data_IF_484684683593
#
_entry.id   IF_484684683593
#
_cell.length_a   1.000
_cell.length_b   1.000
_cell.length_c   1.000
_cell.angle_alpha   90.00
_cell.angle_beta   90.00
_cell.angle_gamma   90.00
#
_symmetry.space_group_name_H-M   'P 1'
#
loop_
_entity.id
_entity.type
_entity.pdbx_description
1 polymer ?
#
# COMPACT_ATOMS: atom_id res chain seq x y z
N UNK A 1 -45.71 -80.15 28.69
CA UNK A 1 -46.51 -78.44 28.79
C UNK A 1 -45.36 -77.72 29.69
N UNK A 2 -45.76 -76.54 28.85
CA UNK A 2 -45.65 -74.98 29.31
C UNK A 2 -44.42 -74.63 30.68
N UNK A 3 -43.95 -73.75 30.54
CA UNK A 3 -43.98 -72.29 31.29
C UNK A 3 -43.02 -72.96 32.86
N UNK A 4 -41.96 -72.36 32.92
CA UNK A 4 -40.69 -71.96 33.37
C UNK A 4 -39.08 -71.57 33.76
N UNK A 5 -38.94 -71.00 32.85
CA UNK A 5 -37.36 -70.23 33.03
C UNK A 5 -37.21 -69.21 32.88
N UNK A 6 -36.63 -68.72 34.45
CA UNK A 6 -35.71 -67.42 34.54
C UNK A 6 -34.61 -67.35 33.64
N UNK A 7 -34.24 -66.52 33.36
CA UNK A 7 -32.69 -65.82 32.82
C UNK A 7 -32.54 -64.22 33.16
N UNK A 8 -32.23 -63.49 33.71
CA UNK A 8 -30.44 -63.46 34.27
C UNK A 8 -29.84 -62.20 32.79
N UNK A 9 -29.61 -60.86 33.46
CA UNK A 9 -28.46 -60.47 33.41
C UNK A 9 -27.81 -60.14 31.84
N UNK A 10 -27.79 -58.89 31.91
CA UNK A 10 -26.75 -58.09 31.61
C UNK A 10 -26.25 -57.57 30.37
N UNK A 11 -26.72 -56.38 29.55
CA UNK A 11 -25.46 -55.78 29.08
C UNK A 11 -24.89 -56.43 27.36
N UNK A 12 -24.49 -55.54 26.72
CA UNK A 12 -23.50 -55.09 25.22
C UNK A 12 -24.38 -55.14 24.12
N UNK A 13 -24.21 -54.49 23.21
CA UNK A 13 -24.69 -54.39 22.24
C UNK A 13 -25.72 -53.90 21.39
N UNK A 14 -25.58 -52.25 21.83
CA UNK A 14 -26.64 -51.14 21.00
C UNK A 14 -25.14 -50.57 20.58
N UNK A 15 -24.40 -50.90 19.62
CA UNK A 15 -23.69 -50.10 18.73
C UNK A 15 -23.26 -50.63 17.55
N UNK A 16 -23.48 -50.19 16.30
CA UNK A 16 -23.30 -50.87 15.15
C UNK A 16 -23.93 -51.67 14.34
N UNK A 17 -25.05 -51.78 13.42
CA UNK A 17 -25.46 -51.01 12.00
C UNK A 17 -26.54 -51.04 11.65
N UNK A 18 -27.08 -49.90 10.77
CA UNK A 18 -28.02 -49.73 10.63
C UNK A 18 -27.40 -49.05 8.57
N UNK A 19 -26.81 -49.65 8.58
CA UNK A 19 -26.36 -48.66 6.91
C UNK A 19 -27.17 -49.87 5.99
N UNK A 20 -27.92 -49.09 4.81
CA UNK A 20 -28.64 -49.58 4.19
C UNK A 20 -30.54 -49.59 4.46
N UNK A 21 -31.08 -48.53 3.70
CA UNK A 21 -32.34 -48.64 3.01
C UNK A 21 -32.24 -47.47 2.36
N UNK A 22 -32.26 -47.79 1.02
CA UNK A 22 -32.04 -46.82 -0.46
C UNK A 22 -33.59 -46.50 -0.83
N UNK A 23 -33.44 -45.25 -1.36
CA UNK A 23 -34.86 -45.08 -2.51
C UNK A 23 -36.27 -44.38 -1.56
N UNK A 24 -36.86 -43.77 -1.67
CA UNK A 24 -36.89 -42.13 -3.07
C UNK A 24 -37.69 -41.04 -2.49
N UNK A 25 -36.82 -40.09 -2.78
CA UNK A 25 -38.00 -38.78 -2.59
C UNK A 25 -37.01 -37.94 -2.97
N UNK A 26 -37.41 -37.22 -4.23
CA UNK A 26 -37.70 -35.49 -4.96
C UNK A 26 -36.33 -35.67 -5.60
N UNK A 27 -36.10 -35.56 -6.43
CA UNK A 27 -35.23 -34.65 -7.35
C UNK A 27 -35.41 -33.22 -7.04
N UNK A 28 -35.05 -32.51 -6.42
CA UNK A 28 -35.25 -30.80 -6.54
C UNK A 28 -34.47 -30.35 -8.02
N UNK A 29 -35.46 -29.85 -8.69
CA UNK A 29 -34.23 -28.83 -10.19
C UNK A 29 -33.89 -27.83 -9.55
N UNK A 30 -32.23 -27.78 -9.58
CA UNK A 30 -32.30 -26.45 -9.15
C UNK A 30 -32.03 -25.76 -10.20
N UNK A 31 -33.26 -24.89 -10.28
CA UNK A 31 -33.72 -23.94 -11.43
C UNK A 31 -32.16 -22.86 -11.31
N UNK A 32 -31.84 -22.50 -13.32
CA UNK A 32 -30.67 -22.03 -13.11
C UNK A 32 -30.71 -20.39 -12.61
N UNK A 33 -29.90 -20.49 -11.60
CA UNK A 33 -30.27 -18.76 -11.22
C UNK A 33 -29.89 -17.70 -12.42
N UNK A 34 -30.38 -16.28 -12.04
CA UNK A 34 -30.05 -15.43 -13.13
C UNK A 34 -29.09 -15.35 -13.61
N UNK A 35 -28.85 -15.33 -15.28
CA UNK A 35 -27.75 -15.45 -15.87
C UNK A 35 -27.14 -13.79 -15.58
N UNK A 36 -25.77 -13.99 -15.43
CA UNK A 36 -25.76 -12.55 -15.26
C UNK A 36 -25.20 -11.82 -16.53
N UNK A 37 -25.67 -10.77 -17.21
CA UNK A 37 -25.49 -10.21 -18.41
C UNK A 37 -24.00 -10.12 -18.73
N UNK A 38 -23.58 -10.60 -20.42
CA UNK A 38 -22.70 -10.79 -20.54
C UNK A 38 -21.87 -9.56 -20.21
N UNK A 39 -20.48 -9.71 -19.65
CA UNK A 39 -19.23 -8.37 -19.62
C UNK A 39 -19.37 -8.13 -20.65
N UNK A 40 -19.66 -6.94 -21.42
CA UNK A 40 -19.05 -6.72 -22.30
C UNK A 40 -18.32 -5.62 -21.96
N UNK A 41 -16.63 -6.65 -22.18
CA UNK A 41 -15.41 -5.48 -22.50
C UNK A 41 -15.46 -4.13 -22.82
N UNK A 42 -15.11 -3.40 -22.06
CA UNK A 42 -15.32 -1.69 -22.29
C UNK A 42 -14.24 -1.92 -24.00
N UNK A 43 -14.52 -1.58 -25.15
CA UNK A 43 -14.03 -1.02 -25.88
C UNK A 43 -13.49 0.09 -25.43
N UNK A 44 -12.45 0.44 -24.99
CA UNK A 44 -11.98 1.87 -24.44
C UNK A 44 -10.95 1.74 -26.15
N UNK A 45 -11.15 1.96 -27.11
CA UNK A 45 -10.24 2.79 -27.82
C UNK A 45 -9.03 3.49 -27.25
N UNK A 46 -7.52 3.14 -27.29
CA UNK A 46 -6.79 3.05 -26.63
C UNK A 46 -6.82 4.68 -26.12
N UNK A 47 -7.29 4.70 -24.67
CA UNK A 47 -6.93 6.36 -24.68
C UNK A 47 -5.58 7.00 -24.93
N UNK A 48 -5.93 8.11 -25.36
CA UNK A 48 -5.50 9.38 -25.68
C UNK A 48 -4.88 9.08 -24.49
N UNK A 49 -3.32 8.19 -24.55
CA UNK A 49 -2.43 9.15 -24.01
C UNK A 49 -2.33 10.59 -24.14
N UNK A 50 -2.82 11.49 -22.61
CA UNK A 50 -2.68 13.04 -22.38
C UNK A 50 -1.04 12.67 -22.71
N UNK A 51 -0.75 12.48 -23.58
CA UNK A 51 0.81 12.94 -23.94
C UNK A 51 1.36 14.15 -22.84
N UNK A 52 1.69 14.33 -21.69
CA UNK A 52 2.30 14.73 -20.56
C UNK A 52 2.49 16.77 -21.65
N UNK A 53 1.23 17.14 -20.85
CA UNK A 53 1.37 18.77 -22.13
C UNK A 53 2.87 19.48 -21.93
N UNK A 54 3.19 19.59 -23.48
CA UNK A 54 4.72 20.26 -23.54
C UNK A 54 4.32 21.36 -22.01
N UNK A 55 5.52 21.05 -21.91
CA UNK A 55 5.97 21.68 -20.30
C UNK A 55 5.68 22.92 -20.46
N UNK A 56 4.65 23.77 -19.95
CA UNK A 56 4.37 25.45 -20.27
C UNK A 56 5.08 25.25 -19.13
N UNK A 57 5.95 26.54 -19.07
CA UNK A 57 6.62 27.15 -18.01
C UNK A 57 5.95 28.29 -17.62
N UNK A 58 4.80 27.70 -16.71
CA UNK A 58 4.31 28.51 -15.74
C UNK A 58 5.03 29.79 -15.23
N UNK A 59 4.61 31.05 -15.56
CA UNK A 59 5.68 32.25 -14.77
C UNK A 59 4.53 31.51 -13.54
N UNK A 60 6.24 31.74 -12.60
CA UNK A 60 5.96 31.67 -11.25
C UNK A 60 4.61 31.77 -10.62
N UNK A 61 3.68 30.82 -10.90
CA UNK A 61 2.39 30.66 -9.79
C UNK A 61 2.64 30.89 -8.03
N UNK A 62 2.93 32.06 -7.78
CA UNK A 62 2.24 31.54 -5.88
C UNK A 62 4.07 31.32 -5.53
N UNK A 63 5.06 31.96 -5.71
CA UNK A 63 6.46 32.29 -5.28
C UNK A 63 7.21 31.26 -5.28
N UNK A 64 7.31 30.53 -6.19
CA UNK A 64 8.72 29.41 -6.56
C UNK A 64 9.78 30.10 -7.22
N UNK A 65 10.96 29.93 -7.09
CA UNK A 65 12.06 30.69 -7.41
C UNK A 65 12.69 29.73 -7.93
N UNK A 66 13.80 30.50 -9.19
CA UNK A 66 14.68 30.30 -10.31
C UNK A 66 15.92 29.28 -9.38
N UNK A 67 15.91 27.55 -9.80
CA UNK A 67 16.91 26.74 -9.17
C UNK A 67 17.68 26.27 -10.20
N UNK A 68 18.37 25.59 -9.64
CA UNK A 68 19.58 24.84 -10.72
C UNK A 68 20.23 25.60 -11.73
N UNK A 69 19.93 26.64 -11.34
CA UNK A 69 20.92 27.89 -12.22
C UNK A 69 19.98 28.22 -13.39
N UNK A 70 20.08 29.60 -14.03
CA UNK A 70 19.41 29.86 -15.39
C UNK A 70 19.67 29.10 -16.29
N UNK A 71 20.23 27.96 -16.28
CA UNK A 71 20.54 27.56 -17.37
C UNK A 71 19.42 26.11 -17.77
N UNK A 72 18.55 25.96 -17.33
CA UNK A 72 17.32 24.78 -17.04
C UNK A 72 15.70 25.62 -16.83
N UNK A 73 16.08 27.01 -16.64
CA UNK A 73 14.75 27.48 -16.45
C UNK A 73 13.43 26.72 -15.15
N UNK A 74 14.26 25.73 -14.66
CA UNK A 74 13.34 25.58 -13.54
C UNK A 74 12.57 26.67 -12.37
N UNK A 75 11.64 26.27 -12.07
CA UNK A 75 11.54 26.66 -10.88
C UNK A 75 11.03 25.76 -9.88
N UNK A 76 11.44 26.44 -8.95
CA UNK A 76 11.36 25.24 -7.68
C UNK A 76 10.23 26.01 -6.65
N UNK A 77 9.75 25.18 -5.81
CA UNK A 77 8.57 25.35 -4.91
C UNK A 77 8.98 25.36 -3.38
N UNK A 78 9.04 25.71 -2.35
CA UNK A 78 9.18 25.54 -0.76
C UNK A 78 8.11 25.24 -0.86
N UNK A 79 7.74 23.77 0.83
CA UNK A 79 6.22 23.35 1.87
C UNK A 79 5.82 24.92 2.03
N UNK A 80 6.42 25.86 1.99
CA UNK A 80 5.17 27.14 2.01
C UNK A 80 5.11 27.70 0.93
N UNK A 81 5.43 27.39 -0.52
CA UNK A 81 4.72 27.78 -1.80
C UNK A 81 3.58 26.74 -1.86
N UNK A 82 3.68 25.68 -1.55
CA UNK A 82 2.54 24.41 -1.63
C UNK A 82 1.30 24.79 -0.53
N UNK A 83 1.58 25.30 0.37
CA UNK A 83 0.59 25.69 1.36
C UNK A 83 -0.47 26.97 1.16
N UNK A 84 0.63 27.63 -0.04
CA UNK A 84 0.02 29.06 -0.34
C UNK A 84 -0.81 28.53 -1.61
N UNK A 85 -0.32 28.07 -2.54
CA UNK A 85 -0.53 27.36 -3.75
C UNK A 85 -2.09 26.51 -3.73
N UNK A 86 -2.41 25.56 -2.61
CA UNK A 86 -3.71 24.99 -2.05
C UNK A 86 -4.14 25.32 -1.27
N UNK A 87 -3.87 26.47 -0.80
CA UNK A 87 -4.43 26.92 0.64
C UNK A 87 -4.83 26.49 1.58
N UNK A 88 -3.49 26.03 2.40
CA UNK A 88 -3.25 24.91 3.36
C UNK A 88 -3.66 25.89 4.62
N UNK A 89 -4.56 25.35 5.08
CA UNK A 89 -4.78 25.75 6.73
C UNK A 89 -3.42 25.47 7.54
N UNK A 90 -2.88 26.57 8.22
CA UNK A 90 -1.80 26.19 9.08
C UNK A 90 -2.12 25.34 10.42
N UNK A 91 -3.12 25.58 9.93
CA UNK A 91 -3.91 24.44 11.88
C UNK A 91 -3.55 22.78 10.90
N UNK A 92 -3.36 22.67 10.05
CA UNK A 92 -3.62 21.27 9.26
C UNK A 92 -2.02 20.57 8.89
N UNK A 93 -1.15 21.11 10.10
CA UNK A 93 0.32 20.38 10.02
C UNK A 93 0.62 18.76 10.72
N UNK A 94 -0.14 18.35 10.16
CA UNK A 94 -0.41 16.61 10.80
C UNK A 94 -0.36 16.54 12.25
N UNK A 95 -0.37 17.28 12.99
CA UNK A 95 -0.45 16.91 14.52
C UNK A 95 -0.85 15.59 14.62
N UNK A 96 -0.55 14.67 15.23
CA UNK A 96 -1.33 13.57 15.53
C UNK A 96 -1.92 12.51 14.90
N UNK A 97 -1.29 12.95 13.54
CA UNK A 97 -1.70 12.03 12.59
C UNK A 97 0.10 11.09 12.36
N UNK A 98 -0.29 9.64 11.99
CA UNK A 98 1.34 8.97 11.64
C UNK A 98 1.35 9.18 10.01
N UNK A 99 1.85 9.07 9.73
CA UNK A 99 2.20 9.19 7.98
C UNK A 99 3.23 7.72 7.52
N UNK A 100 2.69 6.43 6.71
CA UNK A 100 3.96 5.59 6.48
C UNK A 100 4.05 6.08 5.12
N UNK A 101 5.33 5.88 4.67
CA UNK A 101 6.08 6.29 3.53
C UNK A 101 6.67 4.71 3.39
N UNK A 102 6.40 4.42 2.08
CA UNK A 102 6.95 2.84 1.72
C UNK A 102 7.55 3.11 0.12
N UNK A 103 9.23 2.74 0.49
CA UNK A 103 9.80 2.94 -0.34
C UNK A 103 11.13 1.68 -0.48
N UNK A 104 11.69 1.15 -1.36
CA UNK A 104 12.63 0.23 -1.83
C UNK A 104 13.93 0.47 -1.27
N UNK A 105 15.10 -0.31 -0.96
CA UNK A 105 16.26 -0.18 -1.07
C UNK A 105 16.76 1.03 0.51
N UNK A 106 16.20 2.44 1.02
CA UNK A 106 16.23 3.35 1.38
C UNK A 106 17.55 4.33 1.23
N UNK A 107 17.83 5.34 1.97
CA UNK A 107 19.00 5.76 1.78
C UNK A 107 19.99 6.10 2.91
N UNK A 108 21.06 5.70 2.60
CA UNK A 108 22.33 6.02 4.56
C UNK A 108 22.07 7.53 4.66
N UNK A 109 22.07 8.05 3.99
CA UNK A 109 22.21 9.88 3.33
C UNK A 109 20.60 10.21 4.49
N UNK A 110 19.64 9.83 4.42
CA UNK A 110 18.40 10.25 4.54
C UNK A 110 18.21 11.42 5.81
N UNK A 111 19.24 11.46 7.15
CA UNK A 111 19.01 12.03 8.14
C UNK A 111 19.63 13.36 7.95
N UNK A 112 20.78 13.31 6.94
CA UNK A 112 21.79 14.49 6.81
C UNK A 112 20.65 15.15 5.87
N UNK A 113 20.09 14.59 4.66
CA UNK A 113 19.68 15.21 4.08
C UNK A 113 18.35 16.02 3.83
N UNK A 114 17.60 15.17 4.94
CA UNK A 114 16.37 15.97 5.91
C UNK A 114 16.71 16.83 6.75
N UNK A 115 17.62 16.38 7.86
CA UNK A 115 17.73 17.97 8.63
C UNK A 115 18.40 19.23 7.54
N UNK A 116 19.09 18.59 6.22
CA UNK A 116 19.72 20.16 5.70
C UNK A 116 18.24 20.74 5.11
N UNK A 117 16.82 19.35 4.02
CA UNK A 117 15.83 19.96 4.17
C UNK A 117 15.25 21.05 4.93
N UNK A 118 14.71 20.29 6.09
CA UNK A 118 14.47 21.50 7.41
C UNK A 118 15.21 22.42 7.44
N UNK A 119 15.79 22.52 8.01
CA UNK A 119 17.12 24.07 8.17
C UNK A 119 16.47 25.51 7.10
N UNK A 120 16.80 24.49 5.86
CA UNK A 120 16.45 25.64 4.47
C UNK A 120 14.74 26.29 4.01
N UNK A 121 14.05 24.78 4.99
CA UNK A 121 12.73 25.54 5.08
C UNK A 121 11.94 25.46 5.83
N UNK A 122 12.95 25.85 7.34
CA UNK A 122 12.61 26.77 8.55
C UNK A 122 11.52 25.83 9.26
N UNK A 123 11.88 23.91 8.91
CA UNK A 123 11.01 23.08 9.86
C UNK A 123 11.34 22.67 10.79
N UNK A 124 11.07 22.41 12.16
CA UNK A 124 11.04 21.39 13.31
C UNK A 124 12.18 20.31 13.06
N UNK A 125 12.05 19.72 13.92
CA UNK A 125 13.39 18.56 14.16
C UNK A 125 12.04 17.33 13.68
N UNK A 126 11.84 16.33 12.61
CA UNK A 126 11.10 15.26 12.37
C UNK A 126 11.01 14.73 13.22
N UNK A 127 9.71 14.04 13.56
CA UNK A 127 9.69 12.85 14.44
C UNK A 127 9.62 11.34 13.10
N UNK A 128 10.78 10.81 12.87
CA UNK A 128 11.41 9.86 12.04
C UNK A 128 11.61 8.51 12.55
N UNK A 129 10.52 7.66 12.17
CA UNK A 129 10.93 5.81 12.51
C UNK A 129 11.42 5.28 11.46
N UNK A 130 12.25 4.35 11.47
CA UNK A 130 12.66 3.79 9.79
C UNK A 130 12.47 2.35 9.90
N UNK A 131 11.82 1.94 9.57
CA UNK A 131 11.58 0.16 9.76
C UNK A 131 12.32 -0.10 8.92
N UNK A 132 12.92 -1.25 8.78
CA UNK A 132 13.38 -2.55 7.74
C UNK A 132 15.29 -1.77 7.52
N UNK A 133 16.22 -2.82 6.63
CA UNK A 133 17.11 -2.02 6.67
C UNK A 133 17.83 -0.90 5.41
N UNK A 134 18.09 0.20 5.87
CA UNK A 134 18.82 1.53 5.45
C UNK A 134 19.58 1.19 4.81
N UNK A 135 19.39 1.52 3.46
CA UNK A 135 20.23 1.80 2.09
C UNK A 135 20.96 0.00 1.75
N UNK A 136 19.97 -0.78 1.37
CA UNK A 136 20.51 -1.80 0.82
C UNK A 136 20.34 -1.85 -0.57
N UNK A 137 21.41 -2.79 -1.44
CA UNK A 137 21.21 -2.25 -2.93
C UNK A 137 23.11 -2.13 -3.31
N UNK A 138 22.98 -2.39 -4.50
CA UNK A 138 24.40 -1.22 -4.84
C UNK A 138 24.16 -0.18 -5.29
N UNK A 139 25.09 0.71 -4.60
CA UNK A 139 25.12 2.10 -4.81
C UNK A 139 25.69 2.65 -5.85
N UNK A 140 26.08 2.16 -7.00
CA UNK A 140 26.19 2.41 -8.05
C UNK A 140 25.51 1.96 -9.04
N UNK A 141 24.80 1.35 -8.93
CA UNK A 141 22.72 0.59 -9.57
C UNK A 141 22.01 2.02 -9.76
N UNK A 142 22.52 2.37 -11.59
CA UNK A 142 21.03 3.88 -11.28
C UNK A 142 19.85 3.62 -10.52
N UNK A 143 19.21 2.19 -10.46
CA UNK A 143 17.86 2.21 -9.76
C UNK A 143 17.71 2.48 -8.30
N UNK A 144 19.27 1.82 -8.03
CA UNK A 144 19.04 2.04 -6.19
C UNK A 144 19.49 3.42 -6.30
N UNK A 145 20.04 4.45 -7.16
CA UNK A 145 19.98 5.82 -6.70
C UNK A 145 18.82 6.27 -6.91
N UNK A 146 18.15 6.01 -7.76
CA UNK A 146 16.70 6.50 -8.50
C UNK A 146 15.96 6.36 -6.97
N UNK A 147 15.84 5.61 -6.32
CA UNK A 147 14.82 4.79 -4.77
C UNK A 147 15.60 5.42 -3.75
N UNK A 148 16.91 6.07 -3.87
CA UNK A 148 17.48 6.92 -3.08
C UNK A 148 16.93 8.60 -2.77
N UNK A 149 16.96 8.85 -4.19
CA UNK A 149 16.40 10.10 -4.54
C UNK A 149 14.49 9.79 -4.00
N UNK A 150 14.22 9.10 -4.75
CA UNK A 150 12.71 8.89 -3.93
C UNK A 150 12.86 8.80 -2.39
N UNK A 151 13.02 8.06 -1.53
CA UNK A 151 13.06 7.94 -0.42
C UNK A 151 12.96 9.31 0.12
N UNK A 152 14.53 10.29 -0.26
CA UNK A 152 14.43 11.62 0.20
C UNK A 152 13.08 12.71 -0.27
N UNK A 153 12.68 12.46 -1.55
CA UNK A 153 11.68 13.28 -2.16
C UNK A 153 10.58 13.08 -0.92
N UNK A 154 10.24 11.50 -0.91
CA UNK A 154 8.64 11.00 -0.24
C UNK A 154 8.91 11.10 1.29
N UNK A 155 9.68 11.44 1.77
CA UNK A 155 9.68 11.63 3.61
C UNK A 155 10.09 13.06 3.97
N UNK A 156 11.15 14.10 2.65
CA UNK A 156 10.99 15.69 2.58
C UNK A 156 9.59 16.00 2.91
N UNK A 157 9.31 16.02 1.88
CA UNK A 157 8.10 16.44 1.71
C UNK A 157 6.71 15.92 2.05
N UNK A 158 6.83 14.95 2.77
CA UNK A 158 5.39 14.40 3.39
C UNK A 158 5.80 15.19 5.14
N UNK A 159 7.67 15.73 5.68
CA UNK A 159 7.49 16.58 6.45
C UNK A 159 7.25 18.15 6.54
N UNK A 160 7.52 17.85 5.57
CA UNK A 160 7.46 20.11 5.04
C UNK A 160 5.98 20.18 4.90
N UNK A 161 5.25 19.43 4.21
CA UNK A 161 3.91 19.40 4.49
C UNK A 161 3.10 18.98 5.83
N UNK A 162 3.34 18.14 6.32
CA UNK A 162 3.15 17.77 7.92
C UNK A 162 3.73 17.72 8.61
N UNK A 163 4.48 18.89 9.27
CA UNK A 163 5.62 18.90 10.24
C UNK A 163 5.42 19.01 11.52
N UNK A 164 4.20 18.26 12.02
CA UNK A 164 4.11 18.00 13.46
C UNK A 164 3.45 16.17 13.40
N UNK A 165 3.71 15.67 11.83
CA UNK A 165 3.00 14.03 11.44
C UNK A 165 4.58 13.33 12.70
N UNK A 166 3.96 11.93 12.78
CA UNK A 166 5.28 11.26 12.99
C UNK A 166 4.91 10.36 11.65
N UNK A 167 6.34 10.52 11.07
CA UNK A 167 6.55 9.62 9.94
C UNK A 167 7.59 8.47 10.11
N UNK A 168 6.34 7.29 9.76
CA UNK A 168 6.95 5.95 9.50
C UNK A 168 7.49 5.45 8.16
N UNK A 169 9.14 5.15 7.61
CA UNK A 169 10.10 5.43 6.73
C UNK A 169 9.64 3.45 6.60
N UNK A 170 8.87 3.18 5.72
CA UNK A 170 8.65 1.59 5.67
C UNK A 170 9.68 0.90 4.53
N UNK A 171 10.89 0.47 4.92
CA UNK A 171 11.64 -0.01 4.03
C UNK A 171 12.17 -1.36 3.71
N UNK A 172 11.27 -1.24 1.95
CA UNK A 172 11.47 -2.88 1.43
C UNK A 172 13.05 -3.60 0.45
N UNK A 173 12.90 -4.80 1.64
CA UNK A 173 14.71 -5.18 0.72
C UNK A 173 14.70 -4.26 -0.89
N UNK A 174 14.27 -4.81 -1.39
CA UNK A 174 14.35 -4.26 -3.17
C UNK A 174 12.85 -3.71 -3.53
N UNK A 175 13.09 -3.21 -4.80
CA UNK A 175 12.05 -2.84 -5.30
C UNK A 175 10.80 -3.47 -6.32
N UNK A 176 10.94 -5.16 -6.00
CA UNK A 176 10.06 -6.21 -6.53
C UNK A 176 8.60 -6.11 -5.31
N UNK A 177 7.58 -6.16 -5.96
CA UNK A 177 5.92 -6.02 -5.94
C UNK A 177 6.02 -6.43 -4.28
N UNK A 178 6.47 -7.83 -4.22
CA UNK A 178 6.56 -8.73 -3.09
C UNK A 178 7.02 -8.02 -2.06
N UNK A 179 7.98 -7.65 -2.14
CA UNK A 179 9.25 -7.01 -1.21
C UNK A 179 8.18 -5.49 -0.83
N UNK A 180 8.08 -4.59 -1.54
CA UNK A 180 7.23 -3.58 -1.50
C UNK A 180 6.14 -4.04 -0.68
N UNK A 181 4.84 -5.17 -0.59
CA UNK A 181 3.68 -4.92 -0.26
C UNK A 181 3.83 -5.96 0.48
N UNK A 182 4.72 -6.47 1.37
CA UNK A 182 5.64 -7.01 2.71
C UNK A 182 5.90 -5.64 3.35
N UNK A 183 6.81 -4.78 3.16
CA UNK A 183 6.60 -3.75 3.63
C UNK A 183 5.57 -2.98 4.19
N UNK A 184 4.28 -2.92 3.10
CA UNK A 184 3.49 -1.94 3.24
C UNK A 184 2.70 -2.76 5.07
N UNK A 185 2.48 -4.40 4.44
CA UNK A 185 1.60 -4.92 5.61
C UNK A 185 2.63 -4.85 6.52
N UNK A 186 3.79 -5.27 6.84
CA UNK A 186 4.57 -4.79 8.17
C UNK A 186 4.13 -3.56 8.43
N UNK A 187 3.97 -2.44 7.98
CA UNK A 187 3.73 -1.41 8.27
C UNK A 187 2.64 -0.89 9.01
N UNK A 188 1.11 -1.61 8.07
CA UNK A 188 0.50 -1.48 8.79
C UNK A 188 0.31 -2.13 9.80
N UNK A 189 0.36 -3.52 9.93
CA UNK A 189 0.54 -3.91 11.44
C UNK A 189 0.59 -3.43 12.50
N UNK A 190 1.79 -2.76 12.41
CA UNK A 190 2.34 -1.69 13.24
C UNK A 190 1.65 -0.44 14.07
N UNK A 191 0.60 0.47 13.04
CA UNK A 191 0.73 1.87 13.15
C UNK A 191 -0.79 1.73 12.15
N UNK A 192 -2.02 1.12 12.98
CA UNK A 192 -3.53 1.17 12.68
C UNK A 192 -3.62 2.67 12.66
N UNK A 193 -4.29 2.79 11.35
CA UNK A 193 -4.70 3.93 11.10
C UNK A 193 -4.01 5.02 10.30
N UNK A 194 -2.69 5.02 10.50
CA UNK A 194 -1.84 5.65 9.58
C UNK A 194 -2.38 6.11 8.42
N UNK A 195 -1.98 7.10 7.88
CA UNK A 195 -2.06 7.17 6.43
C UNK A 195 -0.89 6.58 5.47
N UNK A 196 -1.02 6.06 4.62
CA UNK A 196 0.14 5.53 3.60
C UNK A 196 0.08 6.41 2.22
N UNK A 197 1.53 6.52 2.61
CA UNK A 197 2.01 7.16 0.99
C UNK A 197 2.98 6.38 0.09
N UNK A 198 2.34 6.23 -1.33
CA UNK A 198 3.14 4.75 -1.99
C UNK A 198 3.31 5.68 -3.33
N UNK A 199 4.69 5.92 -3.40
CA UNK A 199 5.41 6.72 -4.73
C UNK A 199 5.61 5.42 -5.81
N UNK A 200 5.14 4.33 -6.07
CA UNK A 200 5.35 3.48 -6.85
C UNK A 200 4.42 2.53 -7.76
N UNK A 201 4.99 1.95 -8.50
CA UNK A 201 3.73 1.24 -9.43
C UNK A 201 4.10 0.60 -10.70
N UNK A 202 3.49 -0.56 -11.41
CA UNK A 202 3.94 -0.78 -12.26
C UNK A 202 2.24 -0.94 -13.67
N UNK A 203 2.61 -1.48 -14.69
CA UNK A 203 1.73 -1.56 -15.20
C UNK A 203 0.62 -2.53 -14.92
N UNK A 204 -0.81 -2.41 -15.27
CA UNK A 204 -1.79 -3.39 -14.09
C UNK A 204 -1.57 -4.78 -15.27
N UNK A 205 -1.16 -4.37 -16.29
CA UNK A 205 -0.97 -5.97 -17.43
C UNK A 205 0.00 -6.82 -16.54
N UNK A 206 1.27 -6.31 -16.36
CA UNK A 206 2.40 -7.17 -14.92
C UNK A 206 2.07 -7.58 -14.18
N UNK A 207 0.39 -6.87 -13.51
CA UNK A 207 -0.07 -7.77 -12.57
C UNK A 207 -0.97 -9.41 -12.65
N UNK A 208 -0.31 -10.15 -13.23
CA UNK A 208 -0.65 -11.59 -12.89
C UNK A 208 -1.71 -11.76 -11.90
N UNK A 209 -2.81 -12.62 -12.24
CA UNK A 209 -3.63 -12.88 -11.03
C UNK A 209 -3.06 -13.10 -10.39
N UNK A 210 -2.32 -13.41 -9.72
CA UNK A 210 -1.62 -13.69 -8.52
C UNK A 210 -1.01 -12.66 -7.46
N UNK A 211 -1.56 -11.48 -8.05
CA UNK A 211 -1.25 -9.85 -6.88
C UNK A 211 -2.75 -9.92 -6.56
N UNK A 212 -3.74 -10.31 -7.26
CA UNK A 212 -5.48 -9.93 -6.64
C UNK A 212 -5.77 -11.25 -5.74
N UNK A 213 -4.87 -12.55 -6.31
CA UNK A 213 -5.41 -13.92 -5.72
C UNK A 213 -4.87 -13.80 -4.31
N UNK A 214 -3.94 -13.18 -4.13
CA UNK A 214 -3.37 -12.87 -2.42
C UNK A 214 -4.43 -12.67 -1.47
N UNK A 215 -6.09 -12.96 -1.39
CA UNK A 215 -7.16 -12.73 -0.69
C UNK A 215 -6.67 -13.59 0.55
N UNK A 216 -6.22 -13.84 0.55
CA UNK A 216 -5.00 -14.90 2.00
C UNK A 216 -4.61 -13.43 3.42
N UNK A 217 -4.23 -12.35 2.66
CA UNK A 217 -3.85 -11.31 3.34
C UNK A 217 -5.26 -9.94 3.74
N UNK A 218 -6.35 -10.67 3.27
CA UNK A 218 -7.59 -9.44 3.25
C UNK A 218 -8.47 -10.43 4.31
N UNK A 219 -8.33 -11.07 5.02
CA UNK A 219 -9.12 -12.55 6.25
C UNK A 219 -8.69 -11.77 7.01
N UNK A 220 -9.52 -10.50 7.65
CA UNK A 220 -10.08 -9.63 9.17
C UNK A 220 -11.18 -10.56 10.01
#
# INVERSE_FOLDING_TARGET
MNNRLRLSHTLLAVLALAALALATAGAASSAPGPKDPPFSKPSVAPSSYVAAPPVTWVSAAGGGTPCGGNAFGVICYTPSDMDKIYDVPAAANGAGQTIIIVDAFGNPTLKSDLAQFDFENGLPDPSLTILGNNGTGNPNDPNVQGWQVETNLDVEWAHGMAPKANIVLSIAHNDNAHDLTDAVQHALGKYPGAIVSQSFGADETFVKRGFIDDLSAHRV
#
